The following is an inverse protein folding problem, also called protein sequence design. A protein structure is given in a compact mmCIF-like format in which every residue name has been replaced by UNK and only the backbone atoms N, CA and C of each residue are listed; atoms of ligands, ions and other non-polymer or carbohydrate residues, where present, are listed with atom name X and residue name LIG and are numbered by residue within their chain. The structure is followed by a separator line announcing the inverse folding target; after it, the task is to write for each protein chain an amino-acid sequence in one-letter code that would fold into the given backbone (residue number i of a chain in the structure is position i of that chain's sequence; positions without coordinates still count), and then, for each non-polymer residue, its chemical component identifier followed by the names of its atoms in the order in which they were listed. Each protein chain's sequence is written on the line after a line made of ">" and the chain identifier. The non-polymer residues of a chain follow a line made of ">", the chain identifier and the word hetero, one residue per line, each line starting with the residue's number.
data_IF_676309682344
#
_entry.id   IF_676309682344
#
_cell.length_a   1.000
_cell.length_b   1.000
_cell.length_c   1.000
_cell.angle_alpha   90.00
_cell.angle_beta   90.00
_cell.angle_gamma   90.00
#
_symmetry.space_group_name_H-M   'P 1'
#
loop_
_entity.id
_entity.type
_entity.pdbx_description
1 polymer ?
#
# COMPACT_ATOMS: atom_id res chain seq x y z
N UNK A 1 68.46 23.58 33.67
CA UNK A 1 68.70 22.79 33.47
C UNK A 1 67.05 22.25 33.07
N UNK A 2 66.00 22.60 33.61
CA UNK A 2 64.34 22.29 33.97
C UNK A 2 63.95 21.61 32.38
N UNK A 3 63.58 20.80 32.57
CA UNK A 3 62.54 19.64 31.47
C UNK A 3 61.13 19.83 32.16
N UNK A 4 60.35 20.67 31.35
CA UNK A 4 59.01 20.59 31.60
C UNK A 4 58.29 19.85 30.84
N UNK A 5 57.56 18.40 31.36
CA UNK A 5 56.52 17.65 30.72
C UNK A 5 55.44 18.25 30.44
N UNK A 6 54.97 18.20 29.37
CA UNK A 6 53.94 18.53 29.02
C UNK A 6 52.95 17.15 29.36
N UNK A 7 51.64 16.94 30.02
CA UNK A 7 50.50 15.74 29.78
C UNK A 7 49.68 16.16 29.33
N UNK A 8 49.72 16.00 27.55
CA UNK A 8 48.09 15.94 27.24
C UNK A 8 47.53 14.88 27.55
N UNK A 9 46.53 15.32 28.35
CA UNK A 9 44.99 14.98 28.68
C UNK A 9 44.08 13.78 27.08
N UNK A 10 44.05 13.62 26.70
CA UNK A 10 43.16 13.00 25.85
C UNK A 10 42.08 12.79 26.10
N UNK A 11 40.41 13.49 26.16
CA UNK A 11 39.52 13.58 26.65
C UNK A 11 38.69 12.48 25.54
N UNK A 12 38.37 11.61 25.47
CA UNK A 12 37.47 10.47 24.56
C UNK A 12 36.30 10.72 24.73
N UNK A 13 35.78 11.35 24.06
CA UNK A 13 34.17 11.48 24.10
C UNK A 13 33.83 10.52 23.20
N UNK A 14 33.25 9.11 24.21
CA UNK A 14 32.93 8.79 23.81
C UNK A 14 30.76 9.04 23.04
N UNK A 15 31.07 9.03 21.92
CA UNK A 15 29.63 9.30 21.43
C UNK A 15 28.58 8.02 21.37
N UNK A 16 27.89 7.79 22.61
CA UNK A 16 26.97 7.19 22.53
C UNK A 16 25.80 7.55 21.44
N UNK A 17 25.79 6.64 20.11
CA UNK A 17 25.25 6.52 18.96
C UNK A 17 24.08 5.69 19.49
N UNK A 18 23.47 6.09 20.10
CA UNK A 18 21.66 5.78 20.25
C UNK A 18 21.14 4.98 19.26
N UNK A 19 21.83 4.03 18.30
CA UNK A 19 20.56 3.34 17.68
C UNK A 19 19.46 2.72 18.57
N UNK A 20 18.48 3.69 18.04
CA UNK A 20 17.39 3.04 18.38
C UNK A 20 17.04 1.70 17.47
N UNK A 21 17.17 0.47 18.19
CA UNK A 21 16.86 -0.68 18.15
C UNK A 21 15.20 -0.81 17.37
N UNK A 22 15.18 -1.25 16.03
CA UNK A 22 13.95 -1.55 15.49
C UNK A 22 13.37 -2.68 15.80
N UNK A 23 12.22 -1.83 16.51
CA UNK A 23 11.34 -3.06 17.11
C UNK A 23 11.45 -3.98 16.66
N UNK A 24 11.58 -5.81 17.72
CA UNK A 24 11.49 -6.91 16.98
C UNK A 24 9.59 -6.79 17.05
N UNK A 25 9.94 -7.85 15.75
CA UNK A 25 8.42 -8.19 15.74
C UNK A 25 8.21 -9.77 15.01
N UNK A 26 7.72 -10.73 15.14
CA UNK A 26 7.83 -11.91 14.74
C UNK A 26 7.78 -12.12 13.16
N UNK A 27 8.53 -12.44 12.94
CA UNK A 27 8.99 -13.45 10.95
C UNK A 27 7.53 -13.59 10.36
N UNK A 28 7.38 -12.94 9.58
CA UNK A 28 6.50 -13.34 8.98
C UNK A 28 5.91 -14.58 8.68
N UNK A 29 5.06 -15.45 8.54
CA UNK A 29 4.85 -16.64 7.36
C UNK A 29 4.25 -16.45 6.57
N UNK A 30 4.62 -17.16 5.36
CA UNK A 30 4.23 -17.02 3.64
C UNK A 30 3.39 -17.96 3.62
N UNK A 31 2.25 -18.21 3.20
CA UNK A 31 1.13 -19.01 2.35
C UNK A 31 0.51 -18.33 1.00
N UNK A 32 -0.18 -19.66 0.27
CA UNK A 32 -0.79 -19.53 -0.76
C UNK A 32 -2.02 -19.89 -0.35
N UNK A 33 -3.17 -19.53 -1.18
CA UNK A 33 -4.49 -19.79 -1.11
C UNK A 33 -4.89 -19.97 -2.43
N UNK A 34 -5.59 -20.39 -3.38
CA UNK A 34 -5.88 -21.30 -4.18
C UNK A 34 -7.48 -20.99 -4.42
N UNK A 35 -8.03 -19.92 -5.21
CA UNK A 35 -9.56 -20.00 -5.52
C UNK A 35 -9.56 -20.32 -6.63
N UNK A 36 -10.71 -21.30 -6.86
CA UNK A 36 -10.99 -22.18 -8.07
C UNK A 36 -11.90 -21.34 -8.48
N UNK A 37 -11.66 -21.27 -10.44
CA UNK A 37 -13.10 -21.16 -11.02
C UNK A 37 -13.59 -19.56 -10.55
N UNK A 38 -12.04 -18.83 -10.38
CA UNK A 38 -12.57 -17.48 -10.10
C UNK A 38 -13.00 -16.77 -11.16
N UNK A 39 -14.33 -15.75 -11.14
CA UNK A 39 -14.97 -15.26 -11.91
C UNK A 39 -14.75 -14.18 -11.63
N UNK A 40 -14.31 -13.37 -12.92
CA UNK A 40 -14.15 -12.27 -13.14
C UNK A 40 -15.06 -11.18 -13.20
N UNK A 41 -15.38 -9.56 -12.61
CA UNK A 41 -15.94 -8.95 -13.52
C UNK A 41 -16.31 -8.26 -15.26
N UNK A 42 -15.33 -9.16 -15.68
CA UNK A 42 -15.32 -9.05 -17.07
C UNK A 42 -15.84 -9.66 -18.22
N UNK A 43 -16.77 -10.93 -16.70
CA UNK A 43 -16.91 -12.59 -17.64
C UNK A 43 -16.24 -13.56 -17.79
N UNK A 44 -14.59 -13.28 -17.19
CA UNK A 44 -13.65 -14.06 -17.86
C UNK A 44 -13.47 -15.19 -16.81
N UNK A 45 -12.98 -16.45 -16.53
CA UNK A 45 -13.09 -17.28 -15.90
C UNK A 45 -11.69 -17.77 -15.66
N UNK A 46 -10.43 -18.11 -14.58
CA UNK A 46 -9.62 -18.03 -14.40
C UNK A 46 -9.84 -19.56 -13.34
N UNK A 47 -9.61 -21.10 -14.52
CA UNK A 47 -9.64 -21.92 -13.38
C UNK A 47 -8.80 -22.16 -11.86
N UNK A 48 -7.50 -21.19 -11.48
CA UNK A 48 -6.84 -21.20 -10.61
C UNK A 48 -6.37 -19.79 -10.44
N UNK A 49 -6.77 -19.50 -9.35
CA UNK A 49 -6.38 -18.22 -8.76
C UNK A 49 -5.36 -18.59 -7.86
N UNK A 50 -4.30 -18.16 -7.71
CA UNK A 50 -3.55 -18.08 -6.63
C UNK A 50 -3.79 -16.77 -6.09
N UNK A 51 -3.77 -16.56 -4.63
CA UNK A 51 -3.08 -15.60 -3.94
C UNK A 51 -2.04 -16.14 -2.60
N UNK A 52 -1.11 -15.35 -3.05
CA UNK A 52 -0.31 -15.35 -2.13
C UNK A 52 -0.06 -14.54 -0.86
N UNK A 53 0.21 -14.24 0.33
CA UNK A 53 -0.07 -13.82 1.36
C UNK A 53 0.83 -13.82 2.48
N UNK A 54 1.07 -12.99 3.29
CA UNK A 54 1.85 -12.84 4.81
C UNK A 54 0.99 -12.92 5.97
N UNK A 55 1.16 -13.43 7.12
CA UNK A 55 0.96 -13.32 8.12
C UNK A 55 1.85 -13.25 9.03
N UNK A 56 1.37 -12.71 10.51
CA UNK A 56 2.04 -12.50 11.85
C UNK A 56 0.93 -12.76 12.60
N UNK A 57 0.86 -13.63 13.89
CA UNK A 57 0.21 -13.65 15.22
C UNK A 57 -0.52 -14.89 14.43
N UNK A 58 -1.69 -14.95 15.54
CA UNK A 58 -2.28 -16.09 14.84
C UNK A 58 -4.25 -15.40 15.30
N UNK A 59 -5.18 -15.88 14.56
CA UNK A 59 -6.52 -15.49 14.81
C UNK A 59 -6.90 -16.36 15.99
N UNK A 60 -8.01 -15.10 16.62
CA UNK A 60 -8.71 -15.79 17.89
C UNK A 60 -10.10 -15.18 17.85
N UNK A 61 -10.78 -16.33 17.81
CA UNK A 61 -12.18 -16.33 18.11
C UNK A 61 -13.25 -16.00 19.32
N UNK A 62 -13.85 -15.57 19.56
CA UNK A 62 -14.96 -15.30 20.96
C UNK A 62 -15.66 -16.89 21.15
N UNK A 63 -16.42 -16.74 21.79
CA UNK A 63 -17.22 -17.58 22.34
C UNK A 63 -18.51 -18.30 21.40
N UNK A 64 -18.66 -17.09 20.35
CA UNK A 64 -19.64 -17.18 19.38
C UNK A 64 -18.84 -17.36 18.05
N UNK A 65 -17.63 -17.96 17.79
CA UNK A 65 -16.98 -18.25 16.98
C UNK A 65 -16.37 -16.65 15.86
N UNK A 66 -17.30 -15.62 16.07
CA UNK A 66 -16.88 -14.50 15.48
C UNK A 66 -14.76 -13.89 16.00
N UNK A 67 -14.10 -14.30 14.64
CA UNK A 67 -12.65 -13.28 14.61
C UNK A 67 -12.89 -12.48 15.61
N UNK A 68 -11.76 -12.08 16.44
CA UNK A 68 -11.86 -10.58 17.29
C UNK A 68 -10.85 -9.90 17.13
N UNK A 69 -9.30 -10.30 16.19
CA UNK A 69 -8.19 -9.56 16.36
C UNK A 69 -7.62 -9.42 14.69
N UNK A 70 -8.12 -9.90 13.98
CA UNK A 70 -7.57 -10.51 12.31
C UNK A 70 -7.28 -8.30 12.05
N UNK A 71 -6.62 -7.91 11.36
CA UNK A 71 -5.95 -6.94 10.58
C UNK A 71 -5.53 -7.40 8.98
N UNK A 72 -6.54 -6.80 7.95
CA UNK A 72 -5.86 -6.39 7.02
C UNK A 72 -5.48 -5.60 6.40
N UNK A 73 -3.87 -5.82 5.77
CA UNK A 73 -3.46 -4.27 5.44
C UNK A 73 -3.11 -4.87 3.54
N UNK A 74 -3.42 -4.02 2.61
CA UNK A 74 -3.66 -3.89 1.57
C UNK A 74 -2.78 -3.65 1.08
N UNK A 75 -1.51 -3.55 0.06
CA UNK A 75 -0.72 -2.63 -0.26
C UNK A 75 -1.13 -1.66 -2.03
N UNK A 76 -0.06 -0.81 -2.05
CA UNK A 76 -0.03 0.09 -3.41
C UNK A 76 0.27 -0.29 -5.00
N UNK A 77 -0.42 0.03 -5.63
CA UNK A 77 0.27 0.16 -7.27
C UNK A 77 1.30 -0.60 -7.19
N UNK A 78 1.53 -1.55 -7.82
CA UNK A 78 3.17 -2.38 -8.23
C UNK A 78 3.78 -2.77 -6.79
N UNK A 79 3.08 -3.05 -5.76
CA UNK A 79 3.69 -3.31 -4.75
C UNK A 79 3.10 -4.76 -4.33
N UNK A 80 2.95 -5.20 -3.39
CA UNK A 80 2.93 -6.54 -2.88
C UNK A 80 2.67 -6.38 -0.79
N UNK A 81 2.69 -7.40 -0.50
CA UNK A 81 2.18 -7.86 0.87
C UNK A 81 3.86 -7.23 1.75
N UNK A 82 4.95 -7.52 1.11
CA UNK A 82 6.53 -7.36 1.62
C UNK A 82 6.35 -5.94 2.02
N UNK A 83 6.05 -4.82 0.93
CA UNK A 83 6.52 -3.75 1.24
C UNK A 83 5.90 -2.94 2.48
N UNK A 84 5.17 -3.87 3.54
CA UNK A 84 4.95 -3.45 5.11
C UNK A 84 6.03 -3.94 5.87
N UNK A 85 6.87 -5.13 5.41
CA UNK A 85 7.94 -5.71 6.34
C UNK A 85 9.10 -5.13 6.01
N UNK A 86 9.16 -3.53 6.45
CA UNK A 86 10.35 -2.40 6.61
C UNK A 86 10.26 -1.95 7.79
N UNK A 87 11.30 -1.29 8.63
CA UNK A 87 11.49 -0.65 9.83
C UNK A 87 10.57 0.89 9.72
N UNK A 88 10.44 1.31 8.50
CA UNK A 88 9.64 2.44 8.92
C UNK A 88 7.70 1.98 8.77
N UNK A 89 7.66 1.09 8.59
CA UNK A 89 5.88 0.20 8.90
C UNK A 89 6.30 -0.80 9.72
N UNK A 90 6.48 -1.72 9.83
CA UNK A 90 6.24 -3.01 10.44
C UNK A 90 7.37 -2.71 11.96
N UNK A 91 8.35 -1.91 11.45
CA UNK A 91 9.18 -1.15 12.84
C UNK A 91 8.54 -0.29 13.84
N UNK A 92 7.89 0.14 13.35
CA UNK A 92 6.80 1.19 14.00
C UNK A 92 5.17 0.81 14.89
N UNK A 93 4.61 -0.11 14.18
CA UNK A 93 3.43 -1.08 14.34
C UNK A 93 3.18 -2.41 14.89
N UNK A 94 4.21 -3.32 14.65
CA UNK A 94 3.79 -4.69 14.51
C UNK A 94 5.07 -5.35 15.80
N UNK A 95 5.73 -4.53 16.06
CA UNK A 95 6.42 -5.00 17.59
C UNK A 95 5.56 -5.19 18.95
N UNK A 96 6.35 -5.76 19.62
CA UNK A 96 5.45 -5.79 21.20
C UNK A 96 5.09 -4.24 21.95
N UNK A 97 4.05 -4.16 22.38
CA UNK A 97 3.08 -3.17 22.58
C UNK A 97 2.91 -1.99 21.86
N UNK A 98 3.69 -2.08 20.80
CA UNK A 98 3.36 -1.19 19.23
C UNK A 98 1.64 -1.26 18.91
N UNK A 99 1.15 -0.36 18.15
CA UNK A 99 -0.30 -0.13 17.72
C UNK A 99 -1.08 -1.82 17.20
N UNK A 100 -0.11 -2.03 16.23
CA UNK A 100 -0.77 -3.60 15.71
C UNK A 100 0.20 -4.90 16.39
N UNK A 101 0.54 -5.06 17.48
CA UNK A 101 1.43 -5.95 18.11
C UNK A 101 1.33 -7.41 17.64
N UNK A 102 1.59 -7.54 17.03
CA UNK A 102 1.70 -9.47 16.38
C UNK A 102 1.79 -10.46 17.14
N UNK A 103 1.76 -10.02 18.74
CA UNK A 103 1.41 -10.83 19.93
C UNK A 103 0.02 -11.22 20.17
N UNK A 104 -0.75 -9.68 19.70
CA UNK A 104 -2.25 -9.55 20.03
C UNK A 104 -2.75 -9.72 18.82
N UNK A 105 -2.43 -9.48 17.55
CA UNK A 105 -3.12 -9.25 16.43
C UNK A 105 -2.96 -10.38 15.36
N UNK A 106 -3.70 -10.74 14.03
CA UNK A 106 -3.54 -11.48 13.23
C UNK A 106 -3.92 -10.63 11.93
N UNK A 107 -2.23 -10.45 11.79
CA UNK A 107 -1.56 -9.34 10.85
C UNK A 107 -2.31 -10.40 9.39
N UNK A 108 -2.40 -9.96 8.39
CA UNK A 108 -2.84 -10.47 7.03
C UNK A 108 -2.00 -9.37 6.25
N UNK A 109 -1.41 -9.82 5.23
CA UNK A 109 -0.45 -9.08 3.75
C UNK A 109 -0.89 -9.74 3.05
N UNK A 110 -1.56 -9.65 2.15
CA UNK A 110 -1.91 -10.40 0.73
C UNK A 110 -1.07 -9.89 -0.24
N UNK A 111 -0.52 -9.94 -1.51
CA UNK A 111 -0.32 -10.03 -2.59
C UNK A 111 -1.90 -10.03 -3.46
N UNK A 112 -1.94 -8.89 -4.23
CA UNK A 112 -3.02 -8.44 -4.64
C UNK A 112 -2.83 -9.39 -6.05
N UNK A 113 -4.31 -9.25 -6.81
CA UNK A 113 -3.82 -9.97 -8.18
C UNK A 113 -3.27 -9.37 -9.30
N UNK A 114 -2.42 -9.60 -10.13
CA UNK A 114 -1.56 -9.32 -10.62
C UNK A 114 -0.01 -8.69 -10.18
N UNK A 115 -0.18 -8.71 -8.84
CA UNK A 115 1.62 -8.47 -7.83
C UNK A 115 1.88 -9.63 -7.28
N UNK A 116 3.29 -8.98 -6.76
CA UNK A 116 3.92 -9.64 -5.79
C UNK A 116 3.98 -11.40 -6.43
N UNK A 117 3.49 -12.21 -5.71
CA UNK A 117 3.45 -13.71 -5.83
C UNK A 117 2.33 -14.82 -6.31
N UNK A 118 1.22 -13.60 -5.85
CA UNK A 118 -0.19 -14.20 -6.67
C UNK A 118 0.19 -14.06 -8.20
N UNK A 119 -0.96 -14.69 -8.61
CA UNK A 119 -1.07 -14.53 -10.17
C UNK A 119 -1.15 -13.85 -10.82
N UNK A 120 -0.57 -13.71 -11.89
CA UNK A 120 -0.05 -12.08 -12.63
C UNK A 120 -0.02 -12.53 -14.37
N UNK A 121 -0.21 -11.20 -15.16
CA UNK A 121 0.06 -11.59 -16.74
C UNK A 121 1.26 -12.25 -16.90
N UNK A 122 2.65 -11.98 -16.01
CA UNK A 122 3.55 -12.42 -16.41
C UNK A 122 4.32 -13.77 -15.90
N UNK A 123 3.41 -14.54 -15.49
CA UNK A 123 3.11 -16.37 -15.03
C UNK A 123 2.91 -16.89 -16.43
N UNK A 124 3.20 -16.56 -17.13
CA UNK A 124 2.83 -16.86 -18.50
C UNK A 124 1.50 -17.03 -19.35
N UNK A 125 0.98 -16.17 -18.58
CA UNK A 125 -0.41 -15.92 -19.89
C UNK A 125 -0.54 -14.65 -20.63
N UNK A 126 1.00 -13.79 -20.39
CA UNK A 126 0.91 -12.66 -20.91
C UNK A 126 -0.47 -11.70 -21.19
N UNK A 127 -0.70 -11.10 -21.87
CA UNK A 127 -1.80 -10.28 -22.50
C UNK A 127 -3.10 -10.98 -22.91
N UNK A 128 -2.93 -12.26 -22.54
CA UNK A 128 -4.11 -13.31 -22.32
C UNK A 128 -4.79 -13.49 -20.74
N UNK A 129 -3.83 -12.88 -19.39
CA UNK A 129 -4.40 -13.05 -18.64
C UNK A 129 -5.64 -12.24 -18.71
N UNK A 130 -7.01 -12.45 -17.26
CA UNK A 130 -8.35 -12.22 -17.40
C UNK A 130 -7.82 -10.39 -16.74
N UNK A 131 -8.87 -9.88 -17.15
CA UNK A 131 -8.91 -8.25 -17.18
C UNK A 131 -9.77 -8.30 -15.87
N UNK A 132 -9.09 -7.82 -14.86
CA UNK A 132 -9.83 -7.94 -13.15
C UNK A 132 -9.40 -6.33 -13.05
N UNK A 133 -10.31 -5.84 -12.06
CA UNK A 133 -10.51 -4.68 -11.41
C UNK A 133 -10.64 -4.50 -10.12
N UNK A 134 -10.29 -3.77 -9.57
CA UNK A 134 -10.31 -3.35 -7.85
C UNK A 134 -11.52 -4.28 -7.07
N UNK A 135 -12.51 -4.23 -7.70
CA UNK A 135 -13.75 -5.13 -7.20
C UNK A 135 -13.56 -6.66 -7.27
N UNK A 136 -12.09 -7.27 -8.17
CA UNK A 136 -12.50 -8.50 -8.43
C UNK A 136 -11.09 -8.71 -7.37
N UNK A 137 -10.40 -8.01 -7.18
CA UNK A 137 -9.21 -7.57 -5.58
C UNK A 137 -9.64 -8.01 -4.51
N UNK A 138 -10.65 -7.16 -4.56
CA UNK A 138 -11.58 -7.01 -3.08
C UNK A 138 -12.03 -8.77 -2.95
N UNK A 139 -12.95 -9.05 -4.03
CA UNK A 139 -13.26 -10.29 -3.65
C UNK A 139 -12.55 -11.42 -3.44
N UNK A 140 -11.24 -11.41 -4.04
CA UNK A 140 -10.30 -12.73 -4.10
C UNK A 140 -9.49 -12.38 -2.25
N UNK A 141 -9.32 -10.93 -1.89
CA UNK A 141 -8.87 -10.92 -0.72
C UNK A 141 -9.92 -11.26 0.24
N UNK A 142 -11.62 -11.05 0.24
CA UNK A 142 -12.06 -11.47 1.01
C UNK A 142 -12.29 -12.71 1.01
N UNK A 143 -12.65 -13.42 -0.04
CA UNK A 143 -12.33 -15.89 -0.13
C UNK A 143 -11.11 -15.83 0.41
N UNK A 144 -10.10 -14.81 0.16
CA UNK A 144 -8.47 -14.92 0.99
C UNK A 144 -8.83 -15.16 2.79
N UNK A 145 -9.49 -14.65 3.53
CA UNK A 145 -9.96 -14.29 4.83
C UNK A 145 -10.79 -15.05 5.13
N UNK A 146 -11.68 -15.64 4.26
CA UNK A 146 -13.18 -16.11 4.70
C UNK A 146 -12.85 -17.68 4.52
N UNK A 147 -12.44 -18.27 3.76
CA UNK A 147 -12.59 -19.63 2.93
C UNK A 147 -10.84 -19.82 3.03
N UNK A 148 -9.86 -19.46 2.83
CA UNK A 148 -8.59 -20.17 3.05
C UNK A 148 -8.02 -19.48 4.47
N UNK A 149 -8.29 -18.19 5.33
CA UNK A 149 -7.87 -18.17 6.55
C UNK A 149 -8.94 -18.65 7.80
N UNK A 150 -10.16 -18.45 7.63
CA UNK A 150 -11.22 -18.79 8.44
C UNK A 150 -11.39 -17.57 8.98
N UNK A 151 -11.39 -16.71 8.63
CA UNK A 151 -11.67 -15.01 9.08
C UNK A 151 -12.80 -14.59 8.98
N UNK A 152 -13.64 -14.21 9.55
CA UNK A 152 -15.19 -14.05 9.27
C UNK A 152 -15.75 -12.58 10.37
N UNK A 153 -14.40 -12.05 10.55
CA UNK A 153 -14.44 -10.86 10.62
C UNK A 153 -13.23 -10.26 11.11
N UNK A 154 -13.17 -8.87 10.77
CA UNK A 154 -11.78 -8.22 11.14
C UNK A 154 -11.70 -7.15 11.82
N UNK A 155 -10.82 -6.80 12.68
CA UNK A 155 -10.78 -5.96 13.92
C UNK A 155 -10.41 -4.31 13.15
N UNK A 156 -9.78 -4.57 11.85
CA UNK A 156 -9.01 -3.28 11.00
C UNK A 156 -8.92 -3.70 9.80
N UNK A 157 -9.18 -2.71 8.76
CA UNK A 157 -9.33 -3.45 7.10
C UNK A 157 -8.35 -1.83 7.12
N UNK A 158 -7.33 -1.59 6.55
CA UNK A 158 -6.27 -0.54 5.60
C UNK A 158 -5.78 -0.68 4.80
N UNK A 159 -5.32 0.29 4.30
CA UNK A 159 -4.19 0.49 3.24
C UNK A 159 -3.66 1.21 2.33
N UNK A 160 -2.91 1.00 1.50
CA UNK A 160 -1.91 2.27 1.33
C UNK A 160 -2.27 2.44 -0.28
N UNK A 161 -2.75 3.62 -0.55
CA UNK A 161 -2.90 3.98 -2.47
C UNK A 161 -3.90 3.30 -3.08
N UNK A 162 -3.24 2.55 -4.04
CA UNK A 162 -4.53 1.38 -4.24
C UNK A 162 -5.16 0.71 -3.22
N UNK A 163 -4.19 -0.18 -2.04
CA UNK A 163 -5.01 -0.65 -0.90
C UNK A 163 -5.57 -0.09 -0.18
N UNK A 164 -6.03 1.28 -0.09
CA UNK A 164 -6.47 2.98 0.44
C UNK A 164 -7.78 2.56 -0.43
N UNK A 165 -7.63 2.62 -1.87
CA UNK A 165 -8.67 2.40 -2.42
C UNK A 165 -9.72 1.06 -2.05
N UNK A 166 -8.73 -0.26 -2.24
CA UNK A 166 -9.60 -1.22 -1.66
C UNK A 166 -10.26 -0.85 -0.11
N UNK A 167 -9.58 -0.49 0.76
CA UNK A 167 -10.23 -0.19 2.33
C UNK A 167 -11.76 0.41 1.93
N UNK A 168 -11.76 1.64 0.96
CA UNK A 168 -13.22 2.07 0.54
C UNK A 168 -14.05 1.22 0.10
N UNK A 169 -13.13 0.40 -0.90
CA UNK A 169 -14.29 -0.34 -1.67
C UNK A 169 -15.09 -2.06 -0.34
N UNK A 170 -14.02 -2.19 0.53
CA UNK A 170 -14.28 -3.28 1.86
C UNK A 170 -15.41 -2.76 2.45
N UNK A 171 -15.59 -1.34 2.69
CA UNK A 171 -16.67 -0.72 3.37
C UNK A 171 -17.48 -1.19 3.08
N UNK A 172 -17.77 -0.69 1.37
CA UNK A 172 -19.21 -0.89 0.69
C UNK A 172 -19.65 -2.11 0.50
N UNK A 173 -19.06 -3.20 -0.01
CA UNK A 173 -18.78 -4.39 0.00
C UNK A 173 -19.51 -5.38 0.88
N UNK A 174 -18.60 -4.73 2.08
CA UNK A 174 -18.66 -6.24 3.22
C UNK A 174 -18.72 -5.09 4.80
N UNK A 175 -20.06 -4.14 4.47
CA UNK A 175 -20.35 -3.20 5.86
C UNK A 175 -20.17 -3.65 7.41
N UNK A 176 -20.44 -5.04 7.81
CA UNK A 176 -20.47 -5.76 8.51
C UNK A 176 -18.91 -6.22 8.89
N UNK A 177 -18.08 -6.72 8.04
CA UNK A 177 -17.17 -7.13 8.27
C UNK A 177 -15.81 -6.90 9.25
N UNK A 178 -16.26 -5.49 9.58
CA UNK A 178 -14.82 -4.86 10.24
C UNK A 178 -15.51 -3.79 11.57
N UNK A 179 -14.68 -3.89 12.33
CA UNK A 179 -14.59 -2.59 13.57
C UNK A 179 -14.38 -1.19 13.03
N UNK A 180 -13.42 -1.40 11.76
CA UNK A 180 -12.75 0.04 11.54
C UNK A 180 -12.26 0.16 10.47
N UNK A 181 -11.93 0.82 9.31
CA UNK A 181 -11.30 1.11 8.17
C UNK A 181 -10.62 2.29 8.38
N UNK A 182 -9.17 2.26 7.74
CA UNK A 182 -8.51 3.18 7.82
C UNK A 182 -7.11 3.20 6.30
N UNK A 183 -8.34 4.29 5.16
CA UNK A 183 -7.55 3.99 3.46
C UNK A 183 -6.63 5.43 4.03
N UNK A 184 -4.98 4.84 3.78
CA UNK A 184 -3.88 5.98 3.28
C UNK A 184 -3.93 5.77 2.03
N UNK A 185 -3.60 7.38 1.32
CA UNK A 185 -3.37 8.33 0.30
C UNK A 185 -3.89 8.52 -0.89
N UNK A 186 -5.46 7.88 -0.73
CA UNK A 186 -6.51 7.62 -1.18
C UNK A 186 -7.79 8.60 -1.37
N UNK A 187 -9.17 8.26 -2.14
CA UNK A 187 -9.82 9.56 -2.32
C UNK A 187 -10.89 8.67 -2.72
N UNK A 188 -12.07 9.14 -1.96
CA UNK A 188 -13.36 8.31 -2.23
C UNK A 188 -14.00 8.67 -3.39
N UNK A 189 -13.71 8.70 -4.67
CA UNK A 189 -14.30 8.67 -5.89
C UNK A 189 -13.67 8.50 -6.63
N UNK A 190 -14.44 8.42 -7.88
CA UNK A 190 -13.60 7.89 -9.16
C UNK A 190 -12.33 8.16 -9.56
N UNK A 191 -11.36 7.46 -10.27
CA UNK A 191 -9.80 8.15 -10.36
C UNK A 191 -10.11 9.17 -11.75
N UNK A 192 -9.98 10.02 -11.61
CA UNK A 192 -10.33 11.28 -12.50
C UNK A 192 -8.89 12.71 -13.00
N UNK A 193 -8.79 13.24 -13.69
CA UNK A 193 -8.32 14.45 -13.84
C UNK A 193 -6.56 13.76 -14.30
N UNK A 194 -5.29 14.64 -13.35
CA UNK A 194 -4.14 14.84 -13.24
C UNK A 194 -3.82 13.29 -13.22
N UNK A 195 -4.72 12.34 -11.92
CA UNK A 195 -4.14 10.91 -11.41
C UNK A 195 -4.91 10.13 -12.39
N UNK A 196 -5.59 10.30 -13.20
CA UNK A 196 -6.51 9.25 -14.38
C UNK A 196 -5.33 9.73 -15.25
N UNK A 197 -5.16 10.90 -16.07
CA UNK A 197 -4.34 11.42 -17.09
C UNK A 197 -2.74 10.98 -16.79
N UNK A 198 -2.15 10.61 -15.90
CA UNK A 198 -0.38 10.14 -15.97
C UNK A 198 -0.55 7.86 -16.13
N UNK A 199 -1.91 7.60 -15.76
CA UNK A 199 -1.93 6.45 -15.71
C UNK A 199 -2.46 5.71 -16.93
N UNK A 200 -3.11 7.25 -17.85
CA UNK A 200 -3.19 7.02 -19.35
C UNK A 200 -2.08 6.79 -20.18
N UNK A 201 -1.12 7.90 -19.95
CA UNK A 201 0.14 8.03 -20.54
C UNK A 201 1.12 6.75 -20.42
N UNK A 202 1.20 6.18 -19.49
CA UNK A 202 1.48 4.59 -18.77
C UNK A 202 1.27 3.62 -20.19
N UNK A 203 -0.18 3.58 -20.09
CA UNK A 203 -0.97 2.65 -20.55
C UNK A 203 -0.19 2.62 -22.14
N UNK A 204 -0.84 3.87 -22.71
CA UNK A 204 -0.40 4.51 -23.94
C UNK A 204 0.93 4.01 -24.33
N UNK A 205 2.29 4.38 -23.76
CA UNK A 205 3.44 4.32 -23.90
C UNK A 205 3.15 2.99 -24.24
N UNK A 206 2.94 1.62 -22.94
CA UNK A 206 3.56 0.45 -23.58
C UNK A 206 2.26 0.03 -24.66
N UNK A 207 1.61 0.32 -24.79
CA UNK A 207 0.70 -0.48 -25.75
C UNK A 207 1.14 0.22 -27.29
N UNK A 208 1.50 0.77 -27.15
CA UNK A 208 2.44 2.30 -28.57
C UNK A 208 3.21 1.47 -28.71
N UNK A 209 4.67 0.36 -27.78
CA UNK A 209 5.48 0.51 -28.06
C UNK A 209 5.49 -0.65 -28.98
N UNK A 210 6.32 -0.67 -30.02
CA UNK A 210 6.62 -1.92 -31.18
C UNK A 210 6.77 -3.08 -30.09
N UNK A 211 7.87 -2.63 -29.69
CA UNK A 211 8.72 -4.15 -29.16
C UNK A 211 7.41 -4.49 -27.84
N UNK A 212 6.91 -4.10 -27.65
CA UNK A 212 5.57 -5.09 -27.11
C UNK A 212 5.18 -6.09 -27.44
N UNK A 213 4.84 -6.20 -28.68
CA UNK A 213 4.60 -7.06 -29.50
C UNK A 213 3.19 -7.68 -29.28
N UNK A 214 1.83 -6.97 -28.53
CA UNK A 214 0.61 -7.25 -27.87
C UNK A 214 1.00 -8.19 -26.80
N UNK A 215 1.88 -8.09 -26.13
CA UNK A 215 2.11 -8.63 -24.56
C UNK A 215 2.63 -9.83 -24.60
N UNK A 216 3.31 -10.11 -26.09
CA UNK A 216 4.01 -11.30 -26.28
C UNK A 216 5.90 -11.43 -26.62
N UNK A 217 6.35 -10.16 -25.91
CA UNK A 217 7.65 -9.38 -25.90
C UNK A 217 8.63 -10.95 -25.45
N UNK A 218 9.90 -10.68 -25.53
CA UNK A 218 10.48 -11.92 -25.14
C UNK A 218 11.70 -11.28 -23.95
N UNK A 219 11.85 -9.58 -24.40
CA UNK A 219 12.83 -8.89 -23.60
C UNK A 219 12.05 -7.83 -23.09
N UNK A 220 12.00 -7.06 -21.90
CA UNK A 220 10.87 -5.97 -21.34
C UNK A 220 10.90 -4.59 -22.25
N UNK A 221 9.95 -4.60 -23.09
CA UNK A 221 9.79 -3.18 -23.71
C UNK A 221 10.41 -1.30 -23.47
N UNK A 222 11.12 -1.31 -24.00
CA UNK A 222 11.25 -0.24 -23.29
C UNK A 222 10.89 1.21 -22.93
N UNK A 223 9.39 1.44 -23.09
CA UNK A 223 8.02 1.74 -22.42
C UNK A 223 8.44 1.73 -21.09
N UNK A 224 8.78 0.35 -20.62
CA UNK A 224 8.76 0.25 -19.17
C UNK A 224 9.65 1.06 -18.36
N UNK A 225 10.83 1.94 -19.25
CA UNK A 225 10.80 2.27 -18.58
C UNK A 225 10.66 3.88 -18.65
N UNK A 226 9.64 4.39 -19.23
CA UNK A 226 8.78 5.47 -19.14
C UNK A 226 7.61 5.38 -18.10
N UNK A 227 7.24 3.94 -17.47
CA UNK A 227 6.37 3.63 -16.41
C UNK A 227 6.93 3.93 -15.19
N UNK A 228 8.48 4.05 -15.10
CA UNK A 228 9.36 4.08 -14.04
C UNK A 228 9.58 5.74 -13.47
N UNK A 229 9.42 6.08 -15.03
CA UNK A 229 9.55 7.66 -14.56
C UNK A 229 9.06 8.41 -14.13
N UNK A 230 7.02 8.04 -14.67
CA UNK A 230 6.17 8.85 -14.07
C UNK A 230 5.63 8.06 -12.80
N UNK A 231 5.98 7.05 -12.17
CA UNK A 231 6.01 6.72 -10.88
C UNK A 231 6.83 7.10 -10.26
N UNK A 232 8.23 7.50 -10.43
CA UNK A 232 9.22 8.70 -9.71
C UNK A 232 8.76 10.31 -9.57
N UNK A 233 8.20 10.58 -10.74
CA UNK A 233 7.83 12.07 -10.70
C UNK A 233 6.23 12.13 -9.99
N UNK A 234 5.51 11.60 -10.39
CA UNK A 234 4.33 11.34 -9.51
C UNK A 234 3.98 11.25 -8.03
N UNK A 235 4.88 10.01 -7.37
CA UNK A 235 5.00 9.65 -6.32
C UNK A 235 5.95 10.59 -4.85
N UNK A 236 6.87 11.77 -5.85
CA UNK A 236 7.51 11.92 -5.28
C UNK A 236 6.91 13.70 -4.80
N UNK A 237 7.63 14.16 -3.80
CA UNK A 237 7.53 15.38 -3.38
C UNK A 237 8.63 16.33 -3.92
N UNK A 238 8.08 17.76 -4.36
CA UNK A 238 9.35 18.46 -5.02
C UNK A 238 10.51 18.95 -4.40
N UNK A 239 10.36 19.42 -2.95
CA UNK A 239 10.80 20.16 -1.97
C UNK A 239 11.84 18.36 -1.40
N UNK A 240 11.75 17.93 -1.23
CA UNK A 240 12.26 16.06 -0.82
C UNK A 240 13.74 16.25 -1.98
N UNK A 241 12.87 16.04 -3.41
CA UNK A 241 13.78 15.83 -4.65
C UNK A 241 14.49 17.16 -4.71
N UNK A 242 14.49 18.06 -4.44
CA UNK A 242 15.49 19.49 -4.55
C UNK A 242 16.76 18.95 -3.68
N UNK A 243 15.92 18.46 -2.63
CA UNK A 243 17.47 18.27 -1.38
C UNK A 243 18.19 17.15 -1.63
N UNK A 244 17.61 15.72 -2.14
CA UNK A 244 18.04 15.11 -2.31
C UNK A 244 18.75 15.12 -3.51
N UNK A 245 18.64 16.20 -4.10
CA UNK A 245 19.55 16.09 -6.11
C UNK A 245 18.97 17.41 -6.42
N UNK A 246 20.02 18.21 -5.92
CA UNK A 246 20.04 19.57 -6.14
C UNK A 246 20.92 19.89 -6.86
N UNK A 247 21.75 18.98 -7.89
CA UNK A 247 22.01 19.28 -8.94
C UNK A 247 21.78 18.93 -10.11
N UNK A 248 22.01 19.20 -11.60
CA UNK A 248 21.86 18.17 -12.76
C UNK A 248 22.41 16.99 -12.65
N UNK A 249 23.33 16.66 -12.18
CA UNK A 249 24.29 15.47 -12.51
C UNK A 249 23.70 14.57 -11.45
N UNK A 250 23.21 14.98 -10.25
CA UNK A 250 22.72 14.14 -9.25
C UNK A 250 21.29 14.27 -9.73
N UNK A 251 20.77 14.59 -9.97
CA UNK A 251 19.24 14.46 -10.40
C UNK A 251 19.37 13.17 -11.18
N UNK A 252 20.11 13.44 -12.21
CA UNK A 252 19.98 11.92 -13.62
C UNK A 252 20.69 10.85 -12.76
N UNK A 253 21.54 10.82 -11.97
CA UNK A 253 21.94 9.79 -11.55
C UNK A 253 20.73 9.18 -10.38
N UNK A 254 20.31 9.61 -9.23
CA UNK A 254 18.82 9.22 -8.97
C UNK A 254 18.00 8.81 -9.60
N UNK A 255 17.52 9.57 -10.86
CA UNK A 255 16.13 9.13 -11.65
C UNK A 255 16.89 7.33 -12.41
N UNK A 256 17.98 7.74 -12.98
CA UNK A 256 18.45 6.38 -13.20
C UNK A 256 19.02 5.23 -12.72
N UNK A 257 19.17 5.72 -11.41
CA UNK A 257 19.18 4.45 -10.02
C UNK A 257 18.18 3.85 -9.87
N UNK A 258 16.47 4.62 -9.69
CA UNK A 258 15.09 4.28 -9.50
C UNK A 258 14.77 3.86 -10.47
N UNK A 259 15.24 4.03 -11.70
CA UNK A 259 14.24 3.71 -13.27
C UNK A 259 15.13 1.83 -13.46
N UNK A 260 16.18 1.76 -12.94
CA UNK A 260 17.10 0.35 -13.53
C UNK A 260 16.52 0.08 -12.08
N UNK A 261 16.32 -0.07 -10.76
CA UNK A 261 15.38 -0.86 -9.93
C UNK A 261 14.16 -1.37 -10.28
N UNK A 262 13.68 -0.42 -10.98
CA UNK A 262 12.11 -0.67 -11.45
C UNK A 262 12.11 -1.90 -12.45
N UNK A 263 13.05 -1.33 -13.59
CA UNK A 263 13.09 -2.18 -14.66
C UNK A 263 13.99 -3.80 -15.07
N UNK A 264 14.18 -3.94 -13.67
CA UNK A 264 14.11 -5.05 -12.99
C UNK A 264 13.66 -5.78 -12.20
N UNK A 265 12.71 -5.07 -11.49
CA UNK A 265 11.47 -6.24 -10.59
C UNK A 265 10.44 -6.15 -11.29
N UNK A 266 10.14 -5.45 -12.19
CA UNK A 266 8.61 -5.39 -12.69
C UNK A 266 8.58 -5.66 -13.92
N UNK A 267 7.13 -6.17 -14.73
CA UNK A 267 7.21 -6.78 -15.76
C UNK A 267 6.53 -5.94 -16.55
N UNK A 268 6.28 -5.71 -18.06
CA UNK A 268 5.36 -4.28 -18.40
C UNK A 268 3.87 -4.78 -18.23
N UNK A 269 3.77 -6.31 -18.72
CA UNK A 269 1.96 -6.39 -18.75
C UNK A 269 1.55 -6.36 -17.17
N UNK A 270 2.29 -7.18 -16.20
CA UNK A 270 1.95 -6.55 -14.99
C UNK A 270 1.80 -5.17 -14.75
N UNK A 271 2.88 -4.40 -15.00
CA UNK A 271 2.26 -2.47 -14.78
C UNK A 271 0.89 -2.26 -15.64
N UNK A 272 0.89 -2.69 -16.59
CA UNK A 272 -0.29 -2.46 -17.46
C UNK A 272 -1.35 -2.69 -17.12
N UNK A 273 -1.52 -3.89 -16.60
CA UNK A 273 -2.98 -4.35 -16.09
C UNK A 273 -3.46 -3.43 -14.28
N UNK A 274 -2.07 -3.66 -13.34
CA UNK A 274 -2.10 -2.92 -12.43
C UNK A 274 -2.96 -1.61 -12.85
N UNK A 275 -2.53 -0.77 -13.86
CA UNK A 275 -2.69 0.43 -13.70
C UNK A 275 -4.56 0.46 -14.33
N UNK A 276 -4.44 -0.73 -15.66
CA UNK A 276 -5.67 -0.56 -16.16
C UNK A 276 -6.90 -1.13 -14.74
N UNK A 277 -6.16 -2.21 -13.74
CA UNK A 277 -7.24 -2.61 -12.73
C UNK A 277 -8.04 -1.81 -12.01
N UNK A 278 -7.81 -0.19 -11.98
CA UNK A 278 -8.59 0.78 -11.77
C UNK A 278 -9.71 1.46 -12.33
N UNK A 279 -10.17 0.81 -13.31
CA UNK A 279 -10.95 1.03 -13.89
C UNK A 279 -12.01 1.03 -13.32
N UNK A 280 -13.06 0.20 -12.59
CA UNK A 280 -13.82 -0.07 -12.14
C UNK A 280 -14.39 0.68 -10.26
N UNK A 281 -13.30 1.17 -10.40
CA UNK A 281 -12.97 2.38 -9.04
C UNK A 281 -13.89 3.17 -8.91
N UNK A 282 -14.74 3.09 -7.97
CA UNK A 282 -16.38 4.71 -7.99
C UNK A 282 -17.04 4.24 -6.56
N UNK A 283 -16.12 4.35 -5.57
CA UNK A 283 -16.99 4.37 -4.33
C UNK A 283 -17.89 5.61 -4.07
N UNK A 284 -17.78 6.38 -4.68
CA UNK A 284 -18.38 7.87 -4.64
C UNK A 284 -20.04 7.74 -4.39
N UNK A 285 -21.11 6.68 -5.53
CA UNK A 285 -22.05 6.40 -5.35
C UNK A 285 -22.79 5.48 -3.85
N UNK A 286 -21.79 4.90 -3.09
CA UNK A 286 -21.92 4.23 -2.08
C UNK A 286 -21.49 4.55 -0.95
N UNK A 287 -20.51 5.73 -0.74
CA UNK A 287 -20.25 6.25 0.57
C UNK A 287 -21.01 5.82 1.76
N UNK A 288 -22.70 5.77 2.14
CA UNK A 288 -23.58 6.13 3.20
C UNK A 288 -23.67 4.69 3.29
N UNK A 289 -23.39 4.12 2.69
CA UNK A 289 -23.35 2.54 2.76
C UNK A 289 -21.63 1.95 4.04
N UNK A 290 -21.40 2.76 4.69
CA UNK A 290 -20.20 2.26 4.99
C UNK A 290 -20.46 2.76 6.28
N UNK A 291 -20.55 1.19 7.33
CA UNK A 291 -20.95 1.41 8.69
C UNK A 291 -20.07 1.52 9.62
N UNK A 292 -18.56 0.80 9.70
CA UNK A 292 -17.67 0.77 10.39
C UNK A 292 -17.02 2.14 10.82
N UNK A 293 -16.94 2.73 11.57
CA UNK A 293 -16.02 3.97 11.80
C UNK A 293 -14.68 3.89 10.66
N UNK A 294 -14.40 5.04 10.44
CA UNK A 294 -13.55 5.57 9.07
C UNK A 294 -12.99 6.28 9.62
N UNK A 295 -11.43 5.95 9.35
CA UNK A 295 -10.18 7.36 9.20
C UNK A 295 -9.32 7.55 7.86
N UNK A 296 -9.77 8.59 7.01
CA UNK A 296 -8.97 8.19 6.08
C UNK A 296 -7.60 9.41 5.89
N UNK A 297 -6.55 9.29 5.55
CA UNK A 297 -5.17 9.47 6.06
C UNK A 297 -4.63 10.01 4.63
N UNK A 298 -4.45 11.51 4.44
CA UNK A 298 -3.40 11.43 3.38
C UNK A 298 -2.50 12.92 3.52
N UNK A 299 -1.35 13.16 2.82
CA UNK A 299 -0.70 13.99 3.36
C UNK A 299 -0.59 15.59 2.12
N UNK A 300 -0.49 16.62 2.69
CA UNK A 300 -0.51 17.59 1.65
C UNK A 300 0.73 18.05 1.33
N UNK A 301 1.57 17.30 0.89
CA UNK A 301 2.52 16.89 0.02
C UNK A 301 2.22 15.93 -1.51
N UNK A 302 0.84 15.52 -1.23
CA UNK A 302 0.77 14.10 -1.79
C UNK A 302 0.35 14.78 -3.66
N UNK A 303 1.12 14.42 -4.43
CA UNK A 303 0.74 14.89 -6.23
C UNK A 303 0.04 14.08 -6.60
N UNK A 304 -0.35 12.60 -6.12
CA UNK A 304 -1.65 11.81 -6.66
C UNK A 304 -2.96 12.50 -6.35
N UNK A 305 -2.82 12.09 -4.62
CA UNK A 305 -4.33 12.65 -4.50
C UNK A 305 -4.01 14.47 -3.59
N UNK A 306 -3.74 15.00 -4.09
CA UNK A 306 -3.45 16.65 -4.14
C UNK A 306 -5.12 17.00 -2.80
N UNK A 307 -4.14 17.39 -1.63
CA UNK A 307 -5.75 17.96 -0.92
C UNK A 307 -6.43 19.15 -1.41
N UNK A 308 -6.06 20.06 -2.09
CA UNK A 308 -6.28 21.54 -3.06
C UNK A 308 -7.72 20.73 -4.01
N UNK A 309 -7.91 19.57 -4.51
CA UNK A 309 -8.91 18.82 -4.99
C UNK A 309 -10.39 19.13 -4.15
N UNK A 310 -9.91 19.12 -3.01
CA UNK A 310 -11.46 19.32 -1.86
C UNK A 310 -12.29 17.54 -1.79
N UNK A 311 -11.66 17.27 -2.44
CA UNK A 311 -12.35 16.00 -2.35
C UNK A 311 -12.64 15.07 -1.01
N UNK A 312 -11.45 14.45 -0.76
CA UNK A 312 -11.70 14.02 0.91
C UNK A 312 -12.65 14.98 1.77
N UNK A 313 -12.51 16.24 1.69
CA UNK A 313 -13.41 16.47 2.81
C UNK A 313 -14.50 17.13 2.48
N UNK A 314 -14.85 16.86 1.16
CA UNK A 314 -16.09 16.73 0.70
C UNK A 314 -17.36 15.65 1.08
N UNK A 315 -16.43 14.11 0.27
CA UNK A 315 -16.85 13.36 0.30
C UNK A 315 -16.91 12.49 1.91
N UNK A 316 -16.01 12.79 2.44
CA UNK A 316 -15.96 12.28 3.64
C UNK A 316 -17.17 11.95 4.82
N UNK A 317 -18.23 13.68 4.29
CA UNK A 317 -19.08 13.74 5.21
C UNK A 317 -20.45 13.00 5.02
N UNK A 318 -20.06 12.12 3.80
CA UNK A 318 -20.81 11.40 3.31
C UNK A 318 -21.08 9.51 4.33
N UNK A 319 -20.16 9.69 4.52
CA UNK A 319 -19.77 8.32 5.51
C UNK A 319 -20.38 8.42 7.10
N UNK A 320 -20.98 8.01 7.26
CA UNK A 320 -21.76 8.00 8.71
C UNK A 320 -20.92 8.34 9.80
N UNK A 321 -19.75 7.56 9.98
CA UNK A 321 -18.73 7.63 10.83
C UNK A 321 -17.52 7.98 10.25
N UNK A 322 -17.37 8.82 9.34
CA UNK A 322 -16.02 8.93 8.61
C UNK A 322 -15.37 10.19 9.54
N UNK A 323 -13.97 10.20 9.05
CA UNK A 323 -13.60 11.61 9.14
C UNK A 323 -11.88 11.63 8.67
N UNK A 324 -11.49 12.13 8.30
CA UNK A 324 -10.32 12.31 7.54
C UNK A 324 -9.05 13.49 7.88
N UNK A 325 -8.08 12.79 7.63
CA UNK A 325 -6.99 14.04 8.26
C UNK A 325 -5.76 14.19 7.37
N UNK A 326 -5.28 15.53 6.85
CA UNK A 326 -4.62 15.68 6.15
C UNK A 326 -2.97 16.07 7.33
N UNK A 327 -1.91 14.92 7.03
CA UNK A 327 -0.87 15.39 7.68
C UNK A 327 -0.11 16.35 7.05
N UNK A 328 0.19 17.56 7.53
CA UNK A 328 0.91 18.43 7.19
C UNK A 328 2.40 18.59 6.87
N UNK A 329 2.41 19.45 5.82
CA UNK A 329 3.75 19.41 5.09
C UNK A 329 5.16 19.99 6.18
N UNK A 330 5.91 18.76 5.79
CA UNK A 330 6.81 18.86 6.97
C UNK A 330 8.25 18.14 6.22
N UNK A 331 9.53 18.17 7.05
CA UNK A 331 10.80 17.36 6.52
C UNK A 331 10.66 16.05 6.50
N UNK A 332 9.49 15.52 6.75
CA UNK A 332 9.28 13.77 6.72
C UNK A 332 8.33 13.55 6.25
N UNK A 333 7.52 14.46 5.46
CA UNK A 333 6.93 14.07 4.60
C UNK A 333 7.60 13.55 3.20
N UNK A 334 6.77 12.57 2.58
CA UNK A 334 7.36 12.02 1.31
C UNK A 334 6.54 11.83 -0.01
N UNK A 335 5.37 13.49 0.02
CA UNK A 335 4.90 13.27 -0.73
C UNK A 335 3.84 11.97 -0.77
N UNK A 336 3.48 11.40 -2.14
CA UNK A 336 2.40 10.31 -1.67
C UNK A 336 2.94 8.86 -0.61
N UNK A 337 4.27 8.67 -1.10
CA UNK A 337 4.85 8.04 -0.20
C UNK A 337 5.03 8.40 1.10
N UNK A 338 4.09 9.29 2.13
CA UNK A 338 3.91 9.73 3.63
C UNK A 338 3.24 8.46 3.88
N UNK A 339 2.50 7.66 3.20
CA UNK A 339 1.95 6.48 3.98
C UNK A 339 2.32 5.25 3.94
N UNK A 340 3.55 5.59 3.43
CA UNK A 340 4.63 3.76 3.90
C UNK A 340 5.26 4.93 5.30
N UNK A 341 5.14 5.71 5.92
CA UNK A 341 5.76 6.25 7.01
C UNK A 341 5.51 6.34 8.05
N UNK A 342 4.49 5.05 9.13
CA UNK A 342 4.31 4.59 9.68
C UNK A 342 3.94 5.74 11.37
N UNK A 343 5.43 6.00 11.81
CA UNK A 343 5.41 6.92 12.34
C UNK A 343 4.94 8.60 12.26
N UNK A 344 4.55 9.11 10.81
CA UNK A 344 3.80 9.79 10.67
C UNK A 344 2.05 10.40 10.85
N UNK A 345 1.53 8.68 10.99
CA UNK A 345 0.15 8.85 11.15
C UNK A 345 -0.50 7.84 12.38
N UNK A 346 0.81 7.20 13.33
CA UNK A 346 0.30 5.96 14.17
C UNK A 346 -0.58 6.49 15.45
N UNK A 347 -0.41 7.32 16.00
CA UNK A 347 -1.04 8.29 17.29
C UNK A 347 -2.28 8.20 16.23
N UNK A 348 -3.05 8.37 14.81
CA UNK A 348 -4.21 8.42 14.44
C UNK A 348 -5.01 7.01 15.07
N UNK A 349 -4.20 5.63 14.21
CA UNK A 349 -4.42 4.59 14.19
C UNK A 349 -4.82 4.08 15.73
N UNK A 350 -3.67 4.75 16.63
CA UNK A 350 -4.07 3.99 18.33
C UNK A 350 -5.45 4.87 18.54
N UNK A 351 -5.91 6.00 18.49
CA UNK A 351 -6.89 6.76 18.62
C UNK A 351 -8.05 5.74 17.95
N UNK A 352 -7.90 5.52 16.90
CA UNK A 352 -8.86 5.02 16.02
C UNK A 352 -9.37 3.09 16.56
N UNK A 353 -8.53 2.85 16.95
CA UNK A 353 -8.95 1.29 17.47
C UNK A 353 -9.56 1.33 18.79
N UNK A 354 -8.72 2.35 19.91
CA UNK A 354 -9.64 2.88 21.30
C UNK A 354 -10.45 3.38 20.71
N UNK A 355 -11.39 4.14 20.28
CA UNK A 355 -12.62 4.44 19.71
C UNK A 355 -13.29 3.56 19.54
N UNK A 356 -12.98 2.24 18.92
CA UNK A 356 -13.95 1.32 18.39
C UNK A 356 -14.11 0.14 19.04
N UNK A 357 -13.12 0.34 20.40
CA UNK A 357 -13.26 -0.65 21.09
C UNK A 357 -13.90 -1.00 22.26
N UNK A 358 -14.20 0.42 22.51
CA UNK A 358 -15.83 1.40 23.47
C UNK A 358 -17.04 1.30 23.14
N UNK A 359 -17.15 0.64 21.56
CA UNK A 359 -18.38 0.43 20.96
C UNK A 359 -18.84 -1.28 20.61
N UNK A 360 -17.79 -1.85 21.22
CA UNK A 360 -18.45 -3.41 21.56
C UNK A 360 -18.47 -3.75 22.45
#
# INVERSE_FOLDING_TARGET
>A
MNLIIRIFAILSSVLVTNFASAAEYPTPSEGEFTIRDFKFQSGETLPELRIHYRTLGKAEKDAQGKTTNAILIMHGTTGSGAQFIRPEFAGELFGKDQPLDATKFFIVLPDGIGHGKSSKPSDGMHAKFPRYGYLDMVEAQYQLLTDGLGVNHARLVMGTSMGGMHSWLWGELHPDFMDALMPLASLPTQISGRNRAWRRMVIDAIRNDPSWEDGEYKTQPASLRTAAEMLWFMSSNPVLRQKEAPTLAKTDEVLDKFVGQIIKADDANDVLYALEASHDYDPGPNLEKIQAPLLAINSADDLINPPELGILEGEIKRVPHGRAIVIPLSDKTRGHGSHTVAALWKDELVKLLKETELNQ
#
